data_IF_161078017513
#
_entry.id   IF_161078017513
#
_cell.length_a   1.000
_cell.length_b   1.000
_cell.length_c   1.000
_cell.angle_alpha   90.00
_cell.angle_beta   90.00
_cell.angle_gamma   90.00
#
_symmetry.space_group_name_H-M   'P 1'
#
loop_
_entity.id
_entity.type
_entity.pdbx_description
1 polymer ?
#
# COMPACT_ATOMS: atom_id res chain seq x y z
N UNK A 1 17.75 -3.85 14.18
CA UNK A 1 16.90 -4.80 14.58
C UNK A 1 15.51 -4.89 14.82
N UNK A 2 14.63 -6.08 14.34
CA UNK A 2 13.26 -5.70 14.10
C UNK A 2 12.85 -5.92 15.46
N UNK A 3 12.02 -4.42 16.02
CA UNK A 3 11.84 -4.76 16.81
C UNK A 3 10.28 -5.83 17.18
N UNK A 4 10.32 -6.98 17.69
CA UNK A 4 9.45 -7.90 17.98
C UNK A 4 8.11 -6.75 18.90
N UNK A 5 6.74 -6.64 18.38
CA UNK A 5 5.66 -6.37 18.71
C UNK A 5 4.48 -6.77 19.64
N UNK A 6 4.93 -8.16 19.19
CA UNK A 6 3.96 -9.48 19.51
C UNK A 6 4.27 -10.52 19.59
N UNK A 7 4.28 -11.45 20.51
CA UNK A 7 4.35 -12.80 20.88
C UNK A 7 2.66 -13.43 20.42
N UNK A 8 2.64 -15.04 20.29
CA UNK A 8 2.00 -15.48 19.65
C UNK A 8 2.44 -16.98 20.27
N UNK A 9 1.87 -17.58 21.12
CA UNK A 9 2.03 -19.01 21.91
C UNK A 9 1.15 -19.97 21.18
N UNK A 10 1.75 -21.20 21.59
CA UNK A 10 1.17 -22.83 20.72
C UNK A 10 0.01 -23.06 20.95
N UNK A 11 -0.65 -22.02 21.71
CA UNK A 11 -2.32 -22.50 22.17
C UNK A 11 -2.86 -21.49 21.58
N UNK A 12 -2.08 -20.05 20.78
CA UNK A 12 -2.89 -19.38 20.24
C UNK A 12 -3.08 -17.71 21.55
N UNK A 13 -2.49 -18.00 22.08
CA UNK A 13 -2.51 -16.85 23.20
C UNK A 13 -1.48 -15.60 22.65
N UNK A 14 -1.86 -14.48 22.43
CA UNK A 14 -1.48 -13.05 22.22
C UNK A 14 -1.03 -12.00 22.95
N UNK A 15 0.21 -12.03 22.89
CA UNK A 15 1.15 -11.21 23.98
C UNK A 15 1.30 -9.83 23.07
N UNK A 16 1.03 -8.95 23.56
CA UNK A 16 1.27 -7.22 23.04
C UNK A 16 2.98 -7.07 23.53
N UNK A 17 4.10 -7.18 23.20
CA UNK A 17 5.34 -6.59 23.81
C UNK A 17 5.14 -5.19 24.18
N UNK A 18 5.76 -4.83 25.41
CA UNK A 18 5.85 -3.46 25.45
C UNK A 18 7.05 -2.90 25.63
N UNK A 19 6.90 -1.62 25.43
CA UNK A 19 8.51 -1.28 25.93
C UNK A 19 8.96 -0.95 27.28
N UNK A 20 10.22 -0.34 27.41
CA UNK A 20 10.75 0.01 29.20
C UNK A 20 9.74 1.09 29.54
N UNK A 21 9.27 2.02 28.34
CA UNK A 21 8.68 3.28 28.90
C UNK A 21 7.38 3.25 29.45
N UNK A 22 6.49 2.50 28.52
CA UNK A 22 5.18 1.88 27.84
C UNK A 22 4.82 1.19 29.49
N UNK A 23 5.34 -0.12 29.40
CA UNK A 23 5.57 -0.75 31.01
C UNK A 23 5.83 -0.44 32.02
N UNK A 24 6.54 0.79 32.12
CA UNK A 24 6.43 2.02 33.64
C UNK A 24 5.50 2.67 33.81
N UNK A 25 4.92 3.48 32.64
CA UNK A 25 3.90 3.41 32.26
C UNK A 25 2.42 3.27 32.87
N UNK A 26 2.32 1.80 32.23
CA UNK A 26 1.41 0.72 33.11
C UNK A 26 1.76 0.59 34.18
N UNK A 27 2.52 0.09 34.30
CA UNK A 27 2.78 -0.01 36.28
C UNK A 27 2.51 1.05 36.97
N UNK A 28 3.31 2.40 37.11
CA UNK A 28 2.82 3.23 37.71
C UNK A 28 1.39 3.83 37.83
N UNK A 29 0.70 3.59 36.82
CA UNK A 29 -1.15 4.00 36.83
C UNK A 29 -1.55 2.86 37.04
N UNK A 30 -1.20 1.78 37.37
CA UNK A 30 -1.91 0.56 37.80
C UNK A 30 -3.17 0.21 36.46
N UNK A 31 -2.18 0.12 34.89
CA UNK A 31 -4.00 0.37 34.06
C UNK A 31 -4.44 -1.39 34.13
N UNK A 32 -3.13 -2.11 33.99
CA UNK A 32 -3.48 -3.69 33.43
C UNK A 32 -2.55 -4.33 34.18
N UNK A 33 -2.34 -5.55 34.28
CA UNK A 33 -1.07 -6.34 34.75
C UNK A 33 -0.14 -6.65 33.35
N UNK A 34 1.27 -6.67 33.87
CA UNK A 34 2.51 -6.52 33.34
C UNK A 34 2.93 -8.04 33.43
N UNK A 35 3.51 -9.01 32.65
CA UNK A 35 4.14 -10.52 32.64
C UNK A 35 5.43 -10.37 31.84
N UNK A 36 6.25 -11.56 32.40
CA UNK A 36 7.51 -11.57 31.39
C UNK A 36 7.25 -13.00 30.76
N UNK A 37 7.50 -13.18 29.72
CA UNK A 37 7.41 -13.87 28.54
C UNK A 37 8.60 -14.72 28.33
N UNK A 38 8.44 -15.59 28.72
CA UNK A 38 9.43 -16.77 28.54
C UNK A 38 9.77 -17.26 26.94
N UNK A 39 10.89 -17.59 26.40
CA UNK A 39 11.08 -18.53 25.32
C UNK A 39 10.64 -19.91 24.99
N UNK A 40 9.67 -20.45 26.24
CA UNK A 40 9.39 -21.56 26.01
C UNK A 40 7.74 -21.57 26.29
N UNK A 41 7.65 -20.52 25.75
CA UNK A 41 5.87 -20.10 25.54
C UNK A 41 5.23 -19.80 27.34
N UNK A 42 6.18 -20.02 28.39
CA UNK A 42 5.62 -20.01 29.31
C UNK A 42 5.57 -18.29 30.15
N UNK A 43 4.61 -17.61 30.92
CA UNK A 43 4.62 -16.26 31.53
C UNK A 43 4.61 -16.65 33.13
N UNK A 44 5.37 -15.29 33.59
CA UNK A 44 4.87 -15.08 34.84
C UNK A 44 4.43 -13.65 35.21
N UNK A 45 3.47 -13.81 36.04
CA UNK A 45 2.97 -12.63 36.44
C UNK A 45 3.73 -11.30 37.11
N UNK A 46 4.14 -10.14 37.06
CA UNK A 46 5.24 -8.95 37.82
C UNK A 46 4.59 -8.49 38.41
N UNK A 47 4.82 -9.19 39.72
CA UNK A 47 3.84 -8.81 40.88
C UNK A 47 4.79 -7.47 41.94
N UNK A 48 5.90 -7.18 41.34
CA UNK A 48 6.88 -6.43 42.32
C UNK A 48 7.71 -5.22 41.34
N UNK A 49 7.92 -3.93 41.29
CA UNK A 49 8.67 -2.41 40.82
C UNK A 49 9.97 -3.51 40.55
N UNK A 50 10.47 -3.87 41.44
CA UNK A 50 12.05 -4.78 41.60
C UNK A 50 11.80 -6.01 40.37
N UNK A 51 11.12 -6.91 40.13
CA UNK A 51 10.61 -7.64 39.32
C UNK A 51 10.37 -7.04 38.12
N UNK A 52 9.63 -5.95 38.15
CA UNK A 52 9.67 -5.62 36.67
C UNK A 52 10.52 -4.75 35.78
N UNK A 53 11.61 -4.35 36.57
CA UNK A 53 12.83 -4.09 36.36
C UNK A 53 13.85 -4.82 36.24
N UNK A 54 13.84 -5.88 36.33
CA UNK A 54 14.44 -6.90 36.28
C UNK A 54 14.29 -7.49 34.91
N UNK A 55 12.98 -8.06 35.03
CA UNK A 55 12.26 -8.25 33.41
C UNK A 55 12.85 -7.51 32.26
N UNK A 56 12.74 -6.26 32.64
CA UNK A 56 13.32 -5.16 31.57
C UNK A 56 14.83 -4.98 30.89
N UNK A 57 15.76 -6.21 31.74
CA UNK A 57 17.04 -6.06 31.16
C UNK A 57 16.84 -7.51 30.69
N UNK A 58 16.41 -8.33 30.62
CA UNK A 58 16.66 -9.75 30.18
C UNK A 58 16.00 -10.46 30.03
N UNK A 59 14.75 -10.18 29.73
CA UNK A 59 13.33 -10.51 28.87
C UNK A 59 12.09 -9.50 28.27
N UNK A 60 11.32 -10.21 27.86
CA UNK A 60 10.42 -9.50 26.98
C UNK A 60 8.88 -9.33 28.01
N UNK A 61 8.80 -7.74 28.41
CA UNK A 61 7.43 -7.80 29.08
C UNK A 61 6.02 -7.50 28.30
N UNK A 62 5.61 -8.64 28.58
CA UNK A 62 3.48 -8.15 27.76
C UNK A 62 2.67 -7.66 28.53
N UNK A 63 1.68 -7.69 27.73
CA UNK A 63 0.06 -7.50 28.47
C UNK A 63 -0.32 -8.01 27.80
N UNK A 64 -1.56 -8.99 28.18
CA UNK A 64 -2.31 -10.06 27.51
C UNK A 64 -3.63 -9.38 26.47
N UNK A 65 -3.59 -9.81 25.32
CA UNK A 65 -4.22 -9.72 24.35
C UNK A 65 -5.89 -10.28 24.40
N UNK A 66 -5.50 -11.68 24.02
CA UNK A 66 -6.21 -12.63 23.90
C UNK A 66 -6.23 -14.00 23.27
N UNK A 67 -6.95 -14.89 23.40
CA UNK A 67 -6.76 -16.12 22.25
C UNK A 67 -7.15 -15.93 21.06
N UNK A 68 -6.38 -16.42 20.12
CA UNK A 68 -6.72 -16.29 18.51
C UNK A 68 -7.94 -17.69 18.89
N UNK A 69 -9.08 -16.97 18.33
CA UNK A 69 -10.01 -18.61 17.60
C UNK A 69 -9.48 -19.74 16.67
N UNK A 70 -9.75 -20.65 16.43
CA UNK A 70 -9.48 -21.02 15.57
C UNK A 70 -9.10 -20.78 14.07
N UNK A 71 -10.18 -20.02 14.03
CA UNK A 71 -10.23 -19.40 12.51
C UNK A 71 -9.34 -18.06 12.39
N UNK A 72 -9.07 -17.74 13.45
CA UNK A 72 -8.09 -16.73 13.69
C UNK A 72 -6.43 -17.16 13.43
N UNK A 73 -6.42 -18.19 14.33
CA UNK A 73 -5.05 -19.04 14.38
C UNK A 73 -4.79 -19.53 12.98
N UNK A 74 -5.84 -20.27 12.29
CA UNK A 74 -5.73 -20.35 10.21
C UNK A 74 -5.52 -19.32 9.69
N UNK A 75 -6.29 -18.18 10.14
CA UNK A 75 -5.92 -16.97 9.26
C UNK A 75 -4.58 -16.49 9.06
N UNK A 76 -3.85 -16.50 10.48
CA UNK A 76 -2.89 -16.17 10.83
C UNK A 76 -1.45 -16.99 9.95
N UNK A 77 -1.63 -18.09 10.18
CA UNK A 77 -1.02 -19.41 9.65
C UNK A 77 -1.12 -19.48 8.14
N UNK A 78 -2.05 -19.36 7.07
CA UNK A 78 -2.15 -19.14 5.73
C UNK A 78 -1.83 -17.66 5.62
N UNK A 79 -1.75 -16.56 6.51
CA UNK A 79 -1.31 -15.34 5.86
C UNK A 79 0.06 -15.57 5.73
N UNK A 80 0.73 -16.03 6.68
CA UNK A 80 2.31 -16.21 7.01
C UNK A 80 2.60 -16.28 5.89
N UNK A 81 2.35 -17.97 5.47
CA UNK A 81 2.32 -18.84 4.40
C UNK A 81 2.94 -18.05 2.80
N UNK A 82 1.43 -17.85 2.58
CA UNK A 82 1.20 -16.80 1.74
C UNK A 82 2.38 -15.90 1.41
N UNK A 83 1.98 -15.25 2.71
CA UNK A 83 3.12 -13.63 2.24
C UNK A 83 4.48 -14.16 1.90
N UNK A 84 5.26 -15.20 2.72
CA UNK A 84 6.81 -15.54 2.46
C UNK A 84 6.42 -16.20 0.88
N UNK A 85 6.01 -16.37 0.03
CA UNK A 85 5.91 -16.97 -1.49
C UNK A 85 5.54 -15.90 -2.35
N UNK A 86 4.50 -15.19 -1.97
CA UNK A 86 3.87 -14.05 -2.90
C UNK A 86 4.59 -12.46 -2.63
N UNK A 87 4.84 -12.14 -1.69
CA UNK A 87 5.42 -10.74 -0.99
C UNK A 87 5.91 -10.15 -2.40
N UNK A 88 7.56 -10.81 -2.52
CA UNK A 88 8.35 -10.50 -3.42
C UNK A 88 7.69 -10.42 -4.88
N UNK A 89 6.95 -11.73 -5.37
CA UNK A 89 6.45 -12.02 -6.79
C UNK A 89 5.16 -10.98 -6.99
N UNK A 90 4.59 -10.62 -6.36
CA UNK A 90 3.17 -9.58 -6.55
C UNK A 90 4.04 -8.14 -6.81
N UNK A 91 5.00 -7.61 -5.74
CA UNK A 91 5.64 -6.41 -6.11
C UNK A 91 6.55 -6.34 -7.21
N UNK A 92 7.53 -7.18 -7.66
CA UNK A 92 7.53 -7.35 -9.13
C UNK A 92 7.39 -7.61 -10.53
N UNK A 93 5.65 -8.40 -9.79
CA UNK A 93 4.75 -8.37 -10.89
C UNK A 93 4.03 -7.49 -11.46
N UNK A 94 3.70 -6.76 -10.51
CA UNK A 94 2.56 -5.43 -10.76
C UNK A 94 3.18 -4.04 -10.40
N UNK A 95 4.76 -4.28 -9.93
CA UNK A 95 5.57 -2.80 -9.75
C UNK A 95 5.00 -1.57 -8.64
N UNK A 96 4.98 -2.30 -7.61
CA UNK A 96 3.54 -2.16 -5.98
C UNK A 96 4.42 -2.18 -4.99
N UNK A 97 3.96 -0.85 -4.35
CA UNK A 97 4.72 -1.19 -2.87
C UNK A 97 4.78 -2.58 -1.68
N UNK A 98 5.31 -2.91 -1.13
CA UNK A 98 4.83 -3.88 -0.06
C UNK A 98 3.48 -3.72 0.59
N UNK A 99 3.41 -2.94 0.52
CA UNK A 99 2.17 -2.50 1.11
C UNK A 99 0.69 -2.56 0.58
N UNK A 100 0.78 -2.07 -0.26
CA UNK A 100 0.01 -3.01 -1.83
C UNK A 100 -0.48 -4.36 -2.08
N UNK A 101 0.97 -4.91 -2.07
CA UNK A 101 0.87 -6.73 -2.09
C UNK A 101 0.63 -6.74 -0.99
N UNK A 102 0.80 -6.27 0.03
CA UNK A 102 0.07 -6.79 1.55
C UNK A 102 -1.55 -6.99 1.46
N UNK A 103 -2.03 -5.81 0.80
CA UNK A 103 -3.10 -5.97 0.69
C UNK A 103 -3.78 -6.93 0.32
N UNK A 104 -3.43 -7.32 -1.17
CA UNK A 104 -3.90 -8.35 -2.09
C UNK A 104 -3.84 -9.41 -1.06
N UNK A 105 -2.42 -10.01 -0.48
CA UNK A 105 -2.45 -11.10 0.09
C UNK A 105 -3.47 -11.34 0.84
N UNK A 106 -3.93 -10.56 1.88
CA UNK A 106 -4.76 -10.14 2.79
C UNK A 106 -5.79 -10.76 2.02
N UNK A 107 -6.31 -10.15 1.36
CA UNK A 107 -7.77 -10.80 0.32
C UNK A 107 -7.52 -12.55 0.20
N UNK A 108 -6.18 -12.83 -0.66
CA UNK A 108 -6.14 -13.91 -0.89
C UNK A 108 -6.04 -15.05 0.34
N UNK A 109 -5.80 -14.48 1.44
CA UNK A 109 -5.62 -15.09 2.78
C UNK A 109 -7.16 -15.53 3.22
N UNK A 110 -8.02 -14.31 3.59
CA UNK A 110 -9.45 -14.64 3.28
C UNK A 110 -10.10 -15.96 2.54
N UNK A 111 -9.77 -15.38 1.41
CA UNK A 111 -10.32 -16.51 0.75
C UNK A 111 -9.97 -17.57 0.71
N UNK A 112 -8.61 -18.20 0.73
CA UNK A 112 -7.88 -19.47 0.91
C UNK A 112 -8.92 -20.28 2.07
N UNK A 113 -9.15 -19.45 3.37
CA UNK A 113 -9.67 -19.76 4.51
C UNK A 113 -11.10 -20.02 4.05
N UNK A 114 -12.19 -19.26 3.50
CA UNK A 114 -12.87 -19.42 2.78
C UNK A 114 -13.23 -20.73 2.39
N UNK A 115 -12.43 -20.72 1.26
CA UNK A 115 -12.05 -22.53 0.12
C UNK A 115 -11.70 -23.80 0.92
N UNK A 116 -10.82 -23.75 1.93
CA UNK A 116 -9.97 -24.62 2.25
C UNK A 116 -9.98 -25.01 3.95
N UNK A 117 -10.63 -24.14 4.52
CA UNK A 117 -10.93 -24.18 6.02
C UNK A 117 -11.92 -25.22 6.51
N UNK A 118 -12.50 -25.88 5.52
CA UNK A 118 -13.19 -27.21 5.94
C UNK A 118 -12.01 -27.92 5.68
N UNK A 119 -11.39 -28.58 5.58
CA UNK A 119 -10.06 -29.34 4.88
C UNK A 119 -8.62 -29.04 5.22
N UNK A 120 -8.68 -28.29 5.73
CA UNK A 120 -6.92 -28.03 6.31
C UNK A 120 -6.64 -28.88 7.50
N UNK A 121 -7.33 -30.01 7.90
CA UNK A 121 -7.30 -30.68 9.17
C UNK A 121 -7.75 -32.35 8.49
N UNK A 122 -7.70 -32.91 7.74
CA UNK A 122 -8.46 -34.40 7.77
C UNK A 122 -7.09 -34.95 7.16
N UNK A 123 -6.86 -36.09 7.75
CA UNK A 123 -6.25 -37.32 7.92
C UNK A 123 -4.86 -37.43 6.45
N UNK A 124 -5.41 -36.96 5.32
CA UNK A 124 -4.75 -37.30 3.53
C UNK A 124 -4.41 -35.70 3.84
N UNK A 125 -4.42 -34.52 4.65
CA UNK A 125 -3.95 -33.36 4.11
C UNK A 125 -2.83 -33.04 3.25
N UNK A 126 -3.30 -32.50 2.22
CA UNK A 126 -1.57 -31.72 1.55
C UNK A 126 -2.02 -30.39 1.05
N UNK A 127 -1.97 -29.88 3.00
CA UNK A 127 -1.94 -28.32 3.41
C UNK A 127 -1.33 -27.27 2.08
N UNK A 128 0.16 -28.16 1.50
CA UNK A 128 1.08 -27.11 0.87
C UNK A 128 1.02 -27.30 -0.37
N UNK A 129 0.64 -28.14 -1.17
CA UNK A 129 0.23 -28.59 -2.71
C UNK A 129 -1.43 -27.82 -2.65
N UNK A 130 -2.04 -27.44 -2.10
CA UNK A 130 -3.45 -26.64 -2.30
C UNK A 130 -3.49 -25.52 -1.47
N UNK A 131 -2.11 -25.00 -0.78
CA UNK A 131 -1.20 -23.50 -0.78
C UNK A 131 -0.74 -23.40 -2.00
N UNK A 132 0.14 -24.11 -2.66
CA UNK A 132 1.00 -23.71 -3.84
C UNK A 132 0.14 -23.90 -4.77
N UNK A 133 -0.70 -24.73 -5.43
CA UNK A 133 -1.73 -24.53 -6.11
C UNK A 133 -2.95 -23.29 -6.51
N UNK A 134 -2.94 -22.74 -4.98
CA UNK A 134 -3.81 -21.34 -4.98
C UNK A 134 -3.07 -20.65 -4.94
N UNK A 135 -1.71 -20.30 -5.02
CA UNK A 135 -0.99 -19.80 -4.90
C UNK A 135 -0.21 -19.45 -6.42
N UNK A 136 -0.47 -20.39 -6.91
CA UNK A 136 -0.18 -20.04 -8.91
C UNK A 136 -0.75 -20.26 -9.31
N UNK A 137 -2.17 -20.89 -9.08
CA UNK A 137 -3.40 -20.26 -9.75
C UNK A 137 -3.57 -18.36 -9.99
N UNK A 138 -3.50 -17.76 -8.54
CA UNK A 138 -3.71 -16.50 -8.20
C UNK A 138 -2.79 -15.68 -8.97
N UNK A 139 -1.50 -15.87 -8.73
CA UNK A 139 -0.65 -15.17 -9.75
C UNK A 139 -0.79 -15.09 -11.35
N UNK A 140 -1.05 -16.52 -11.65
CA UNK A 140 -1.54 -16.20 -12.87
C UNK A 140 -2.64 -15.49 -13.48
N UNK A 141 -3.91 -15.59 -12.32
CA UNK A 141 -5.28 -14.68 -12.67
C UNK A 141 -4.86 -13.18 -12.50
N UNK A 142 -3.44 -12.59 -11.53
CA UNK A 142 -3.73 -11.68 -11.35
C UNK A 142 -2.37 -11.36 -12.46
N UNK A 143 -1.40 -11.79 -12.68
CA UNK A 143 -0.22 -11.95 -14.13
C UNK A 143 -1.99 -11.34 -15.12
N UNK A 144 -2.90 -12.42 -15.99
CA UNK A 144 -3.58 -12.48 -16.44
C UNK A 144 -4.46 -11.35 -16.57
N UNK A 145 -5.15 -11.22 -15.54
CA UNK A 145 -5.84 -9.87 -15.37
C UNK A 145 -4.77 -8.60 -15.65
N UNK A 146 -3.42 -8.55 -15.45
CA UNK A 146 -2.46 -7.31 -15.77
C UNK A 146 -1.66 -7.57 -17.44
N UNK A 147 -1.78 -8.71 -17.79
CA UNK A 147 -1.63 -8.85 -19.32
C UNK A 147 -2.64 -9.07 -20.19
N UNK A 148 -3.70 -9.57 -19.68
CA UNK A 148 -4.72 -8.43 -20.67
C UNK A 148 -4.88 -6.87 -20.61
N UNK A 149 -3.98 -6.46 -20.14
CA UNK A 149 -3.96 -4.93 -20.32
C UNK A 149 -1.98 -5.27 -20.21
N UNK A 150 -1.53 -5.20 -21.38
CA UNK A 150 0.09 -5.20 -21.63
C UNK A 150 -0.60 -3.46 -22.67
N UNK A 151 0.71 -2.89 -22.59
CA UNK A 151 1.25 -2.18 -21.15
C UNK A 151 0.97 -0.08 -21.45
N UNK A 152 0.88 0.19 -20.53
CA UNK A 152 1.57 1.56 -19.69
C UNK A 152 0.89 2.56 -20.27
N UNK A 153 -0.09 3.31 -19.41
CA UNK A 153 -0.09 5.03 -19.36
C UNK A 153 -1.87 5.05 -18.38
N UNK A 154 -2.28 4.44 -18.61
CA UNK A 154 -3.50 4.68 -18.27
C UNK A 154 -4.36 5.50 -16.91
N UNK A 155 -3.80 5.20 -16.07
CA UNK A 155 -3.67 5.23 -14.14
C UNK A 155 -3.06 6.38 -13.63
N UNK A 156 -2.23 6.74 -13.92
CA UNK A 156 -1.34 7.95 -13.95
C UNK A 156 -1.90 9.35 -14.75
N UNK A 157 -2.24 10.17 -14.22
CA UNK A 157 -2.67 11.71 -14.35
C UNK A 157 -1.75 11.91 -15.37
N UNK A 158 -1.17 11.87 -16.28
CA UNK A 158 0.20 12.09 -16.90
C UNK A 158 -0.66 13.87 -17.64
N UNK A 159 0.58 14.79 -17.95
CA UNK A 159 0.59 16.56 -18.15
C UNK A 159 1.47 16.70 -18.77
N UNK A 160 1.53 17.39 -19.76
CA UNK A 160 2.47 17.94 -20.27
C UNK A 160 1.84 19.50 -20.85
N UNK A 161 3.01 20.41 -20.54
CA UNK A 161 2.87 21.69 -21.01
C UNK A 161 2.87 21.88 -22.18
N UNK A 162 1.66 22.24 -22.93
CA UNK A 162 1.51 23.04 -24.73
C UNK A 162 1.53 24.68 -24.42
N UNK A 163 1.70 24.86 -25.66
CA UNK A 163 1.66 26.61 -26.37
C UNK A 163 0.23 25.47 -27.10
N UNK A 164 -0.94 26.43 -26.76
CA UNK A 164 -2.09 26.92 -27.54
C UNK A 164 -2.13 28.05 -28.35
N UNK A 165 -1.99 28.01 -29.67
CA UNK A 165 -2.35 29.31 -30.41
C UNK A 165 -3.98 29.84 -30.27
N UNK A 166 -4.46 30.75 -29.79
CA UNK A 166 -5.84 30.97 -30.02
C UNK A 166 -6.16 32.15 -30.36
N UNK A 167 -7.31 32.75 -30.69
CA UNK A 167 -7.75 34.20 -31.45
C UNK A 167 -9.13 33.80 -30.11
N UNK A 168 -8.98 34.91 -29.34
CA UNK A 168 -10.64 35.37 -28.39
C UNK A 168 -11.16 36.32 -29.02
N UNK A 169 -12.46 35.83 -28.94
CA UNK A 169 -13.76 36.94 -29.54
C UNK A 169 -14.44 37.53 -27.80
N UNK A 170 -15.27 38.51 -28.34
CA UNK A 170 -15.80 39.21 -27.05
C UNK A 170 -16.43 40.70 -27.18
N UNK A 171 -16.98 41.26 -26.84
CA UNK A 171 -17.55 42.71 -26.67
C UNK A 171 -15.96 43.80 -26.73
N UNK A 172 -15.67 44.54 -27.15
CA UNK A 172 -15.33 45.73 -26.74
C UNK A 172 -14.46 45.90 -25.36
N UNK A 173 -15.39 45.60 -24.35
CA UNK A 173 -14.68 45.73 -22.88
C UNK A 173 -14.11 44.61 -22.39
N UNK A 174 -14.91 43.68 -23.20
CA UNK A 174 -14.10 42.39 -22.66
C UNK A 174 -12.66 41.71 -23.09
N UNK A 175 -12.20 42.32 -24.49
CA UNK A 175 -11.18 42.10 -25.19
C UNK A 175 -10.26 43.37 -24.68
N UNK A 176 -10.79 44.46 -24.63
CA UNK A 176 -9.59 45.55 -24.44
C UNK A 176 -9.20 45.25 -22.64
N UNK A 177 -10.14 44.97 -21.34
CA UNK A 177 -9.81 44.39 -20.58
C UNK A 177 -8.55 43.25 -19.99
N UNK A 178 -9.04 42.20 -21.46
CA UNK A 178 -8.04 40.98 -21.23
C UNK A 178 -6.35 41.35 -21.95
N UNK A 179 -6.36 42.49 -22.93
CA UNK A 179 -4.79 43.00 -23.28
C UNK A 179 -4.46 43.88 -22.25
N UNK A 180 -5.48 44.61 -21.55
CA UNK A 180 -4.98 45.69 -20.78
C UNK A 180 -3.96 45.03 -19.19
N UNK A 181 -4.44 43.35 -19.50
CA UNK A 181 -4.12 42.74 -18.30
C UNK A 181 -4.92 42.76 -17.25
N UNK A 182 -6.40 42.63 -17.19
CA UNK A 182 -7.47 42.75 -16.18
C UNK A 182 -8.76 41.84 -16.21
N UNK A 183 -8.57 41.46 -17.48
CA UNK A 183 -9.76 40.76 -17.80
C UNK A 183 -9.27 39.20 -17.72
N UNK A 184 -10.63 38.51 -17.31
CA UNK A 184 -11.25 37.31 -17.14
C UNK A 184 -11.21 36.65 -18.28
N UNK A 185 -9.87 36.10 -19.19
CA UNK A 185 -10.04 35.59 -20.34
C UNK A 185 -10.71 34.06 -19.74
N UNK A 186 -11.03 33.24 -18.49
CA UNK A 186 -11.53 31.65 -18.25
C UNK A 186 -13.18 31.99 -18.85
N UNK A 187 -13.55 33.35 -18.39
CA UNK A 187 -15.28 33.75 -18.48
C UNK A 187 -15.18 33.64 -19.99
N UNK A 188 -14.17 34.25 -21.63
CA UNK A 188 -14.51 33.83 -22.69
C UNK A 188 -14.53 32.37 -23.20
N UNK A 189 -13.48 31.70 -22.28
CA UNK A 189 -13.39 30.39 -22.67
C UNK A 189 -14.58 29.33 -22.07
N UNK A 190 -15.04 29.47 -21.29
CA UNK A 190 -16.31 29.00 -20.94
C UNK A 190 -17.66 28.84 -21.68
N UNK A 191 -17.68 30.14 -22.24
CA UNK A 191 -18.46 30.29 -23.54
C UNK A 191 -17.96 30.20 -24.71
N UNK A 192 -17.16 29.34 -24.78
CA UNK A 192 -16.69 28.73 -26.20
C UNK A 192 -16.52 29.93 -27.28
N UNK A 193 -16.33 31.77 -26.78
CA UNK A 193 -15.62 32.50 -27.65
C UNK A 193 -13.99 32.95 -27.94
N UNK A 194 -13.55 31.09 -28.35
CA UNK A 194 -12.10 31.16 -29.23
C UNK A 194 -12.29 29.99 -30.66
N UNK A 195 -11.07 30.67 -31.14
CA UNK A 195 -10.55 29.66 -32.06
C UNK A 195 -9.28 29.82 -31.64
N UNK A 196 -8.78 28.15 -32.08
CA UNK A 196 -7.76 27.82 -32.62
C UNK A 196 -6.63 28.48 -33.82
N UNK A 197 -6.10 29.18 -33.57
CA UNK A 197 -5.89 29.69 -35.03
C UNK A 197 -4.07 30.10 -34.28
N UNK A 198 -3.30 30.02 -34.98
CA UNK A 198 -1.54 30.23 -34.75
C UNK A 198 -1.16 28.64 -34.60
N UNK A 199 0.29 29.16 -33.83
CA UNK A 199 1.38 28.38 -33.67
C UNK A 199 1.33 27.36 -32.37
N UNK A 200 0.83 26.33 -32.30
CA UNK A 200 0.51 25.62 -31.34
C UNK A 200 1.68 24.12 -31.14
N UNK A 201 2.29 24.22 -30.14
CA UNK A 201 3.32 23.39 -29.55
C UNK A 201 3.72 22.65 -28.13
N UNK A 202 4.19 22.05 -28.06
CA UNK A 202 5.14 21.24 -27.27
C UNK A 202 6.25 21.88 -27.39
N UNK A 203 6.93 22.84 -26.16
CA UNK A 203 8.52 22.97 -26.21
C UNK A 203 9.20 21.76 -25.99
N UNK A 204 10.02 22.09 -26.78
CA UNK A 204 11.36 20.93 -26.32
C UNK A 204 11.81 20.64 -24.70
N UNK A 205 11.71 21.57 -24.16
CA UNK A 205 11.94 21.39 -22.46
C UNK A 205 10.89 20.93 -21.80
N UNK A 206 10.01 21.08 -22.63
CA UNK A 206 8.28 20.34 -21.57
C UNK A 206 8.70 18.64 -22.21
N UNK A 207 9.26 18.26 -23.08
CA UNK A 207 9.08 16.52 -23.45
C UNK A 207 10.46 16.11 -22.74
N UNK A 208 11.79 17.14 -22.61
CA UNK A 208 12.92 16.41 -21.65
C UNK A 208 12.21 16.61 -20.40
N UNK A 209 10.96 17.25 -19.54
CA UNK A 209 10.58 16.99 -18.28
C UNK A 209 9.76 16.00 -18.42
N UNK A 210 9.33 15.74 -19.63
CA UNK A 210 8.03 14.74 -18.85
C UNK A 210 8.81 13.25 -19.34
N UNK A 211 10.23 13.50 -19.89
CA UNK A 211 11.06 11.77 -20.07
C UNK A 211 11.69 11.96 -18.78
N UNK A 212 12.08 13.19 -17.75
CA UNK A 212 12.61 12.32 -16.81
C UNK A 212 11.45 12.21 -15.79
N UNK A 213 10.07 12.71 -15.43
CA UNK A 213 9.23 13.19 -14.84
C UNK A 213 8.68 11.40 -15.00
N UNK A 214 8.37 10.88 -16.28
CA UNK A 214 7.35 9.84 -16.68
C UNK A 214 8.46 8.53 -16.76
N UNK A 215 10.03 8.90 -16.96
CA UNK A 215 11.21 7.58 -17.09
C UNK A 215 10.65 7.16 -18.86
N UNK A 216 10.53 8.07 -19.76
CA UNK A 216 10.33 8.18 -21.13
C UNK A 216 11.26 8.16 -21.91
N UNK A 217 11.23 8.34 -22.99
CA UNK A 217 12.29 8.49 -23.74
C UNK A 217 12.56 9.00 -25.36
N UNK A 218 10.98 9.82 -25.20
CA UNK A 218 11.31 10.46 -26.26
C UNK A 218 11.87 11.32 -26.84
N UNK A 219 11.66 11.81 -28.16
CA UNK A 219 12.84 12.33 -29.07
C UNK A 219 12.87 13.82 -28.60
N UNK A 220 13.50 14.65 -27.97
CA UNK A 220 13.42 16.03 -27.70
C UNK A 220 13.85 17.12 -28.65
N UNK A 221 12.55 17.31 -29.06
CA UNK A 221 12.47 18.14 -30.33
C UNK A 221 10.75 18.92 -29.82
N UNK A 222 10.91 20.48 -30.33
CA UNK A 222 9.33 21.14 -30.65
C UNK A 222 8.69 19.99 -31.30
N UNK A 223 7.43 20.03 -30.68
CA UNK A 223 5.90 19.13 -31.00
C UNK A 223 5.52 20.02 -31.78
N UNK A 224 5.21 20.28 -32.90
CA UNK A 224 3.95 21.59 -32.92
C UNK A 224 2.21 20.45 -33.99
N UNK A 225 1.17 21.36 -33.93
CA UNK A 225 0.21 20.50 -34.31
C UNK A 225 -0.81 21.84 -35.18
N UNK A 226 -1.70 21.45 -35.62
CA UNK A 226 -2.31 22.11 -36.34
C UNK A 226 -3.92 21.49 -35.73
N UNK A 227 -3.99 22.66 -34.90
CA UNK A 227 -5.44 22.37 -34.14
C UNK A 227 -6.56 23.36 -34.46
#
# INVERSE_FOLDING_TARGET
>A
MNRKTIKVNKDGFVWRIVSKKEAQFIWEHQLMELYVLYDDDSEGLIESKDALEQALQDSFVGIEVGHLTGSESDYLLNLQEISTQTVLRITDLLDCSRQEAFKIIQNWTSEFGDIYGPYQYTENNDYYELLDHFIEEKLELLAKKYNTVAPSDIEHERSVWLRAGIVLSGTKQEIDAIVSGDGDIKALLDKQQFEFQGDSYIPECSVEEYNRQYNTDFNVNEISYNL
#
